data_IF_978047996821
#
_entry.id   IF_978047996821
#
_cell.length_a   1.000
_cell.length_b   1.000
_cell.length_c   1.000
_cell.angle_alpha   90.00
_cell.angle_beta   90.00
_cell.angle_gamma   90.00
#
_symmetry.space_group_name_H-M   'P 1'
#
loop_
_entity.id
_entity.type
_entity.pdbx_description
1 polymer ?
#
# COMPACT_ATOMS: atom_id res chain seq x y z
N UNK A 1 40.06 -38.55 18.41
CA UNK A 1 39.98 -39.05 19.89
C UNK A 1 39.64 -37.83 21.04
N UNK A 2 39.23 -37.57 22.04
CA UNK A 2 39.48 -36.51 22.66
C UNK A 2 38.45 -35.20 22.32
N UNK A 3 37.96 -34.46 23.04
CA UNK A 3 37.18 -34.23 24.57
C UNK A 3 36.68 -32.70 24.77
N UNK A 4 35.79 -32.73 25.72
CA UNK A 4 35.03 -33.15 26.50
C UNK A 4 33.05 -31.98 26.54
N UNK A 5 32.23 -32.61 27.34
CA UNK A 5 30.96 -31.62 27.60
C UNK A 5 31.58 -30.92 28.71
N UNK A 6 30.83 -30.09 29.03
CA UNK A 6 30.19 -29.34 30.15
C UNK A 6 28.76 -28.74 29.77
N UNK A 7 27.77 -28.69 30.88
CA UNK A 7 26.67 -28.48 30.81
C UNK A 7 26.53 -27.58 32.11
N UNK A 8 25.14 -27.15 32.17
CA UNK A 8 24.34 -26.27 33.12
C UNK A 8 24.78 -24.67 34.01
N UNK A 9 23.70 -24.33 34.70
CA UNK A 9 22.53 -24.32 35.18
C UNK A 9 21.67 -23.06 35.22
N UNK A 10 20.92 -23.01 35.29
CA UNK A 10 19.40 -22.34 35.67
C UNK A 10 19.32 -21.78 37.27
N UNK A 11 18.76 -20.40 37.13
CA UNK A 11 18.22 -20.28 38.39
C UNK A 11 16.74 -19.23 38.31
N UNK A 12 15.87 -19.07 39.04
CA UNK A 12 14.64 -18.26 38.55
C UNK A 12 14.96 -16.78 39.06
N UNK A 13 13.85 -15.87 38.63
CA UNK A 13 13.08 -14.49 39.80
C UNK A 13 11.73 -14.74 39.69
N UNK A 14 10.79 -15.18 40.11
CA UNK A 14 9.63 -15.04 40.02
C UNK A 14 8.86 -14.18 41.03
N UNK A 15 7.93 -13.31 40.43
CA UNK A 15 6.48 -12.51 40.88
C UNK A 15 5.76 -12.38 39.96
N UNK A 16 4.51 -12.95 39.29
CA UNK A 16 2.88 -12.68 40.60
C UNK A 16 2.77 -11.10 40.52
N UNK A 17 1.23 -11.50 40.17
CA UNK A 17 0.05 -11.68 39.68
C UNK A 17 -0.63 -10.72 38.91
N UNK A 18 -1.90 -11.22 38.30
CA UNK A 18 -3.06 -11.96 39.09
C UNK A 18 -3.85 -12.42 38.25
N UNK A 19 -5.54 -12.22 37.87
CA UNK A 19 -6.25 -13.05 36.77
C UNK A 19 -7.51 -12.34 36.37
N UNK A 20 -7.64 -12.52 35.09
CA UNK A 20 -9.23 -11.93 35.30
C UNK A 20 -9.95 -13.37 34.10
N UNK A 21 -10.69 -13.97 34.90
CA UNK A 21 -11.49 -15.07 33.99
C UNK A 21 -12.55 -14.73 33.47
N UNK A 22 -12.82 -15.02 32.07
CA UNK A 22 -14.29 -15.35 31.73
C UNK A 22 -14.36 -16.43 30.68
N UNK A 23 -15.29 -17.31 31.08
CA UNK A 23 -15.38 -18.63 30.01
C UNK A 23 -16.48 -17.77 29.16
N UNK A 24 -16.70 -18.58 28.16
CA UNK A 24 -17.15 -18.90 26.87
C UNK A 24 -17.18 -19.62 25.67
N UNK A 25 -17.69 -20.92 25.97
CA UNK A 25 -17.35 -22.04 25.56
C UNK A 25 -18.17 -22.15 23.93
N UNK A 26 -17.45 -22.68 23.10
CA UNK A 26 -18.22 -23.24 21.80
C UNK A 26 -18.78 -22.30 20.46
N UNK A 27 -18.19 -22.34 19.65
CA UNK A 27 -18.40 -23.10 18.35
C UNK A 27 -17.68 -23.35 17.25
N UNK A 28 -17.61 -24.18 16.44
CA UNK A 28 -16.88 -24.44 15.26
C UNK A 28 -17.18 -23.85 14.14
N UNK A 29 -17.06 -23.23 12.93
CA UNK A 29 -16.60 -23.05 11.34
C UNK A 29 -17.68 -23.76 10.56
N UNK A 30 -18.06 -23.20 9.41
CA UNK A 30 -16.85 -22.16 8.45
C UNK A 30 -16.74 -21.29 7.39
N UNK A 31 -16.15 -20.54 7.09
CA UNK A 31 -16.08 -19.68 6.32
C UNK A 31 -17.42 -18.68 5.90
N UNK A 32 -17.49 -17.73 4.74
CA UNK A 32 -16.19 -17.38 3.31
C UNK A 32 -15.64 -16.29 3.21
N UNK A 33 -14.32 -15.73 2.51
CA UNK A 33 -14.46 -14.29 1.80
C UNK A 33 -15.47 -13.29 1.63
N UNK A 34 -14.62 -12.19 1.17
CA UNK A 34 -15.29 -10.76 0.61
C UNK A 34 -15.27 -10.05 1.69
N UNK A 35 -15.32 -9.07 1.67
CA UNK A 35 -14.76 -7.93 1.21
C UNK A 35 -13.41 -6.60 1.41
N UNK A 36 -13.23 -5.97 0.82
CA UNK A 36 -12.07 -5.16 1.16
C UNK A 36 -12.76 -4.18 1.78
N UNK A 37 -11.64 -3.50 2.76
CA UNK A 37 -11.70 -2.36 3.97
C UNK A 37 -12.97 -1.26 2.95
N UNK A 38 -14.35 -1.12 3.05
CA UNK A 38 -15.10 0.12 2.72
C UNK A 38 -14.64 1.59 3.39
N UNK A 39 -13.72 2.00 2.43
CA UNK A 39 -13.66 3.48 2.43
C UNK A 39 -15.11 4.43 3.10
N UNK A 40 -15.03 4.30 4.49
CA UNK A 40 -16.06 5.20 4.79
C UNK A 40 -16.17 6.22 4.56
N UNK A 41 -16.99 7.14 3.65
CA UNK A 41 -17.39 8.39 3.50
C UNK A 41 -17.67 9.22 4.62
N UNK A 42 -16.84 9.18 5.83
CA UNK A 42 -17.49 10.14 6.65
C UNK A 42 -17.76 11.71 6.08
N UNK A 43 -18.86 11.91 6.57
CA UNK A 43 -19.24 13.30 6.38
C UNK A 43 -18.51 14.10 7.55
N UNK A 44 -17.08 14.39 7.47
CA UNK A 44 -16.84 15.90 7.57
C UNK A 44 -17.00 16.88 8.03
N UNK A 45 -17.87 17.18 8.92
CA UNK A 45 -18.28 18.87 9.16
C UNK A 45 -16.64 19.49 9.41
N UNK A 46 -16.26 19.72 7.90
CA UNK A 46 -14.64 20.03 7.77
C UNK A 46 -14.68 20.41 6.08
N UNK A 47 -14.12 21.31 5.35
CA UNK A 47 -13.27 21.16 4.57
C UNK A 47 -12.33 20.15 3.89
N UNK A 48 -12.49 19.22 3.84
CA UNK A 48 -11.87 17.81 3.68
C UNK A 48 -12.14 16.62 3.00
N UNK A 49 -12.90 16.50 1.83
CA UNK A 49 -12.89 15.46 1.14
C UNK A 49 -12.41 14.39 0.91
N UNK A 50 -12.85 12.73 0.82
CA UNK A 50 -11.60 11.94 -0.13
C UNK A 50 -10.79 12.27 -1.20
N UNK A 51 -10.09 12.07 -1.87
CA UNK A 51 -9.36 12.45 -3.25
C UNK A 51 -10.15 11.30 -4.15
N UNK A 52 -10.36 11.63 -5.16
CA UNK A 52 -11.34 10.81 -6.22
C UNK A 52 -10.23 9.71 -6.69
N UNK A 53 -10.69 8.44 -6.60
CA UNK A 53 -10.05 7.63 -6.94
C UNK A 53 -11.09 6.29 -8.14
N UNK A 54 -10.64 6.27 -9.36
CA UNK A 54 -11.47 6.21 -10.34
C UNK A 54 -12.09 4.52 -10.16
N UNK A 55 -13.01 4.06 -10.70
CA UNK A 55 -13.89 2.99 -10.86
C UNK A 55 -12.16 1.53 -10.76
N UNK A 56 -12.42 0.50 -9.99
CA UNK A 56 -11.61 -0.67 -10.41
C UNK A 56 -9.82 -0.03 -9.89
N UNK A 57 -10.02 1.54 -9.46
CA UNK A 57 -8.41 1.43 -8.80
C UNK A 57 -8.29 1.09 -7.93
N UNK A 58 -7.25 1.15 -7.35
CA UNK A 58 -6.62 0.92 -6.01
C UNK A 58 -5.84 1.55 -5.03
N UNK A 59 -6.17 2.13 -3.80
CA UNK A 59 -4.97 3.57 -3.14
C UNK A 59 -4.41 4.58 -3.72
N UNK A 60 -3.93 5.14 -2.68
CA UNK A 60 -2.86 6.73 -3.55
C UNK A 60 -2.08 5.85 -3.02
N UNK A 61 -0.26 6.04 -3.83
CA UNK A 61 1.08 5.51 -3.26
C UNK A 61 1.78 6.81 -3.93
N UNK A 62 2.95 7.35 -3.14
CA UNK A 62 3.82 7.64 -3.65
C UNK A 62 4.38 7.26 -4.55
N UNK A 63 5.48 7.55 -5.82
CA UNK A 63 6.25 6.83 -6.25
C UNK A 63 7.84 7.57 -6.79
N UNK A 64 8.43 7.20 -6.19
CA UNK A 64 10.13 7.74 -6.60
C UNK A 64 10.48 7.13 -7.70
N UNK A 65 10.54 5.63 -8.27
CA UNK A 65 11.49 5.27 -9.08
C UNK A 65 10.21 3.86 -9.16
N UNK A 66 10.70 3.29 -10.36
CA UNK A 66 10.53 1.22 -10.53
C UNK A 66 12.06 1.07 -10.53
N UNK A 67 12.03 -0.64 -10.46
CA UNK A 67 13.47 -1.14 -10.60
C UNK A 67 12.91 -2.59 -11.47
N UNK A 68 14.31 -2.76 -12.05
CA UNK A 68 14.21 -3.83 -13.05
C UNK A 68 14.64 -5.09 -11.46
N UNK A 69 13.85 -5.91 -11.70
CA UNK A 69 13.94 -7.77 -10.52
C UNK A 69 13.84 -8.83 -11.74
N UNK A 70 15.07 -9.39 -11.83
CA UNK A 70 14.92 -11.03 -12.90
C UNK A 70 14.16 -10.36 -14.35
N UNK A 71 13.99 -9.11 -14.51
CA UNK A 71 13.84 -8.59 -15.88
C UNK A 71 12.44 -7.85 -16.28
N UNK A 72 11.26 -8.22 -15.19
CA UNK A 72 10.52 -7.69 -14.42
C UNK A 72 10.69 -6.34 -13.94
N UNK A 73 9.31 -5.36 -14.07
CA UNK A 73 9.78 -3.70 -13.80
C UNK A 73 8.42 -4.02 -12.34
N UNK A 74 9.28 -3.53 -11.14
CA UNK A 74 8.67 -3.99 -10.53
C UNK A 74 8.22 -2.39 -9.56
N UNK A 75 7.41 -1.86 -8.57
CA UNK A 75 7.27 -0.72 -7.49
C UNK A 75 6.93 -1.33 -6.64
N UNK A 76 7.59 -0.94 -5.50
CA UNK A 76 7.25 -0.65 -3.92
C UNK A 76 6.23 0.51 -3.59
N UNK A 77 4.65 -0.18 -3.69
CA UNK A 77 3.21 0.55 -3.54
C UNK A 77 3.69 0.30 -1.46
N UNK A 78 3.79 1.84 -0.70
CA UNK A 78 2.96 2.00 0.00
C UNK A 78 1.82 2.01 0.42
N UNK A 79 0.69 1.52 0.39
CA UNK A 79 -0.91 2.05 -0.03
C UNK A 79 -1.31 3.34 0.90
N UNK A 80 -1.82 4.29 0.35
CA UNK A 80 -2.14 5.61 1.34
C UNK A 80 -3.74 5.86 0.97
N UNK A 81 -4.16 6.82 1.85
CA UNK A 81 -5.76 7.15 1.75
C UNK A 81 -5.30 8.57 1.18
N UNK A 82 -6.22 9.75 0.47
CA UNK A 82 -5.68 10.66 0.13
C UNK A 82 -7.35 11.55 0.84
N UNK A 83 -6.92 13.07 1.05
CA UNK A 83 -8.13 13.73 1.05
C UNK A 83 -7.50 14.91 0.83
N UNK A 84 -8.18 16.01 -0.10
CA UNK A 84 -8.06 17.34 -0.63
C UNK A 84 -8.83 18.32 0.16
N UNK A 85 -8.43 19.37 0.84
CA UNK A 85 -8.89 20.67 0.88
C UNK A 85 -10.23 21.05 -0.11
N UNK A 86 -11.57 21.59 0.31
CA UNK A 86 -12.63 21.68 -0.45
C UNK A 86 -12.35 23.29 -0.57
N UNK A 87 -11.15 24.20 0.04
CA UNK A 87 -10.81 25.33 0.49
C UNK A 87 -9.76 25.71 -0.45
N UNK A 88 -9.11 24.75 -0.52
CA UNK A 88 -7.86 25.01 -1.26
C UNK A 88 -7.13 23.68 -2.27
N UNK A 89 -7.38 23.17 -3.80
CA UNK A 89 -7.13 22.22 -3.88
C UNK A 89 -5.60 21.65 -4.32
N UNK A 90 -4.57 22.58 -3.87
CA UNK A 90 -3.16 22.56 -3.68
C UNK A 90 -3.20 22.11 -2.27
N UNK A 91 -3.81 21.72 -1.17
CA UNK A 91 -3.83 21.15 -0.25
C UNK A 91 -4.39 19.83 0.07
N UNK A 92 -3.44 19.09 0.23
CA UNK A 92 -3.73 18.02 0.19
C UNK A 92 -2.40 16.63 1.33
N UNK A 93 -3.61 16.04 1.85
CA UNK A 93 -3.20 14.84 2.71
C UNK A 93 -3.11 13.68 1.97
N UNK A 94 -2.07 13.06 1.92
CA UNK A 94 -1.65 11.91 1.77
C UNK A 94 -1.47 10.92 3.29
N UNK A 95 -2.29 9.88 3.86
CA UNK A 95 -1.61 9.11 5.31
C UNK A 95 -1.68 7.43 4.84
N UNK A 96 -0.79 6.99 5.17
CA UNK A 96 -0.73 5.78 5.29
C UNK A 96 -2.07 4.58 5.62
N UNK A 97 -1.68 3.91 4.94
CA UNK A 97 -3.30 3.03 4.96
C UNK A 97 -3.12 1.16 4.84
N UNK A 98 -1.71 1.05 5.11
CA UNK A 98 -0.92 -0.51 5.12
C UNK A 98 0.23 -0.98 5.07
N UNK A 99 0.48 -2.09 5.04
CA UNK A 99 1.89 -2.34 4.88
C UNK A 99 2.37 -2.16 3.32
N UNK A 100 4.04 -1.43 2.97
CA UNK A 100 4.20 -1.80 1.74
C UNK A 100 4.78 -3.20 1.14
N UNK A 101 4.37 -3.13 -0.23
CA UNK A 101 4.40 -4.12 -1.22
C UNK A 101 4.70 -4.09 -2.31
N UNK A 102 5.72 -5.21 -3.17
CA UNK A 102 6.04 -4.73 -4.55
C UNK A 102 5.37 -5.58 -5.22
N UNK A 103 4.77 -5.23 -6.21
CA UNK A 103 4.30 -5.03 -7.31
C UNK A 103 4.91 -5.57 -8.67
N UNK A 104 4.59 -6.14 -9.50
CA UNK A 104 5.08 -6.46 -10.63
C UNK A 104 4.11 -5.68 -12.03
N UNK A 105 4.44 -5.24 -12.78
CA UNK A 105 3.43 -4.77 -14.02
C UNK A 105 2.97 -6.42 -14.87
N UNK A 106 2.37 -5.73 -15.06
CA UNK A 106 1.71 -7.34 -16.37
C UNK A 106 2.13 -6.88 -17.26
N UNK A 107 2.41 -7.80 -18.23
CA UNK A 107 2.42 -7.74 -19.97
C UNK A 107 1.40 -6.91 -20.45
N UNK A 108 2.18 -6.27 -21.39
CA UNK A 108 0.89 -4.72 -22.01
C UNK A 108 0.41 -3.82 -21.03
N UNK A 109 0.71 -3.33 -19.94
CA UNK A 109 0.65 -2.75 -18.49
C UNK A 109 0.06 -1.86 -19.24
N UNK A 110 -0.40 0.02 -18.78
CA UNK A 110 -0.21 1.29 -19.11
C UNK A 110 0.27 1.94 -18.15
N UNK A 111 1.11 2.41 -18.33
CA UNK A 111 1.25 3.52 -17.50
C UNK A 111 0.90 4.95 -17.73
N UNK A 112 0.48 6.11 -17.63
CA UNK A 112 0.33 7.34 -17.70
C UNK A 112 0.37 8.62 -16.33
N UNK A 113 1.57 9.28 -16.87
CA UNK A 113 2.74 10.02 -16.18
C UNK A 113 2.18 11.82 -16.86
N UNK A 114 2.64 12.71 -15.82
CA UNK A 114 1.65 13.99 -16.15
C UNK A 114 3.38 14.86 -16.99
N UNK A 115 3.27 15.44 -17.57
CA UNK A 115 3.84 16.44 -18.02
C UNK A 115 3.35 18.09 -18.49
N UNK A 116 3.92 18.86 -17.48
CA UNK A 116 3.21 19.92 -16.69
C UNK A 116 1.80 19.82 -16.57
N UNK A 117 0.81 20.24 -17.15
CA UNK A 117 -0.49 20.09 -16.81
C UNK A 117 -1.38 18.76 -17.74
N UNK A 118 -0.53 18.32 -18.59
CA UNK A 118 -0.95 17.25 -19.10
C UNK A 118 -0.52 15.51 -19.04
N UNK A 119 -1.32 14.76 -19.09
CA UNK A 119 -1.10 13.23 -19.31
C UNK A 119 -0.57 12.73 -20.29
N UNK A 120 0.90 11.82 -20.17
CA UNK A 120 1.59 11.26 -21.45
C UNK A 120 1.34 9.70 -20.66
N UNK A 121 0.96 9.17 -22.00
CA UNK A 121 1.31 7.20 -21.84
C UNK A 121 2.38 7.23 -22.07
N UNK A 122 3.35 5.92 -21.11
CA UNK A 122 4.64 5.42 -20.63
C UNK A 122 4.59 4.25 -20.89
N UNK A 123 5.62 3.19 -21.34
CA UNK A 123 5.87 1.99 -20.57
C UNK A 123 6.61 1.92 -18.89
N UNK A 124 5.92 0.15 -18.38
CA UNK A 124 6.62 0.36 -17.17
C UNK A 124 7.77 0.55 -17.35
N UNK A 125 8.75 0.02 -18.29
CA UNK A 125 9.98 -0.18 -18.11
C UNK A 125 10.54 1.01 -18.63
N UNK A 126 9.62 2.28 -18.77
CA UNK A 126 10.28 3.98 -19.18
C UNK A 126 10.36 4.42 -17.59
N UNK A 127 9.57 3.86 -16.36
CA UNK A 127 9.85 4.55 -15.28
C UNK A 127 11.02 3.60 -14.37
N UNK A 128 12.10 2.71 -14.69
CA UNK A 128 13.09 2.41 -14.18
C UNK A 128 14.23 3.25 -15.00
N UNK A 129 14.05 4.06 -15.95
CA UNK A 129 15.00 4.79 -16.03
C UNK A 129 14.89 6.45 -16.52
N UNK A 130 13.87 6.62 -15.73
CA UNK A 130 13.60 8.17 -15.49
C UNK A 130 13.17 8.38 -14.40
N UNK A 131 13.86 9.34 -13.72
CA UNK A 131 13.50 10.17 -12.23
C UNK A 131 12.06 10.93 -12.53
N UNK A 132 11.00 10.83 -11.95
CA UNK A 132 9.90 11.61 -12.00
C UNK A 132 10.18 13.45 -10.90
N UNK A 133 9.38 14.14 -11.77
CA UNK A 133 9.67 15.22 -11.32
C UNK A 133 8.41 15.54 -9.73
N UNK A 134 8.68 16.33 -8.95
CA UNK A 134 8.02 16.82 -8.11
C UNK A 134 7.33 16.00 -6.89
N UNK A 135 7.87 14.35 -6.97
CA UNK A 135 7.60 13.25 -6.04
C UNK A 135 6.12 12.51 -6.16
N UNK A 136 5.50 11.98 -7.31
CA UNK A 136 4.50 12.58 -7.63
C UNK A 136 3.71 10.81 -6.98
N UNK A 137 2.15 11.24 -6.98
CA UNK A 137 1.32 10.34 -6.15
C UNK A 137 0.55 9.85 -7.38
N UNK A 138 0.10 8.27 -7.33
CA UNK A 138 -0.24 7.15 -7.91
C UNK A 138 -1.66 6.74 -7.93
N UNK A 139 -2.53 6.44 -8.56
CA UNK A 139 -3.11 5.03 -8.42
C UNK A 139 -3.02 4.28 -9.44
N UNK A 140 -3.76 2.95 -8.75
CA UNK A 140 -3.01 1.91 -9.88
C UNK A 140 -4.32 0.77 -10.09
N UNK A 141 -4.34 -0.11 -11.18
CA UNK A 141 -5.23 -1.37 -11.33
C UNK A 141 -4.78 -2.78 -11.18
N UNK A 142 -4.78 -3.27 -10.67
CA UNK A 142 -4.20 -4.77 -10.91
C UNK A 142 -5.14 -5.83 -11.58
N UNK A 143 -4.77 -6.64 -12.51
CA UNK A 143 -5.68 -7.71 -13.24
C UNK A 143 -5.34 -8.70 -11.96
N UNK A 144 -6.07 -10.15 -12.48
CA UNK A 144 -6.57 -11.05 -11.85
C UNK A 144 -5.22 -12.05 -11.19
N UNK A 145 -4.02 -11.21 -11.62
CA UNK A 145 -2.52 -12.23 -11.29
C UNK A 145 -2.13 -11.47 -10.24
N UNK A 146 -3.15 -9.74 -9.58
CA UNK A 146 -2.41 -9.03 -8.63
C UNK A 146 -0.88 -8.33 -9.28
N UNK A 147 -0.92 -8.47 -10.19
CA UNK A 147 -0.03 -7.69 -11.56
C UNK A 147 -0.74 -6.22 -11.47
N UNK A 148 0.30 -5.03 -11.98
CA UNK A 148 -0.02 -3.53 -12.49
C UNK A 148 -0.32 -3.82 -13.77
N UNK A 149 -2.03 -3.37 -14.31
CA UNK A 149 -2.17 -3.19 -15.27
C UNK A 149 -2.42 -2.06 -16.05
N UNK A 150 -2.71 -0.63 -15.01
CA UNK A 150 -2.91 0.34 -15.28
C UNK A 150 -2.08 1.09 -14.00
N UNK A 151 -1.39 2.45 -14.52
CA UNK A 151 -1.32 3.31 -13.47
C UNK A 151 -0.79 4.60 -13.67
N UNK A 152 -1.47 5.51 -13.19
CA UNK A 152 -1.65 6.90 -13.46
C UNK A 152 -1.77 7.78 -12.41
N UNK A 153 -0.42 8.97 -12.57
CA UNK A 153 -0.05 9.40 -12.24
C UNK A 153 -1.01 10.53 -11.95
N UNK A 154 -1.46 11.47 -10.31
CA UNK A 154 -2.57 12.42 -9.66
C UNK A 154 -2.18 13.94 -10.14
N UNK A 155 -3.09 14.22 -10.88
CA UNK A 155 -2.94 16.13 -10.56
C UNK A 155 -3.67 16.65 -9.91
N UNK A 156 -3.20 17.18 -8.76
CA UNK A 156 -3.77 17.65 -8.25
C UNK A 156 -3.09 19.45 -8.64
N UNK A 157 -4.51 20.34 -8.69
CA UNK A 157 -4.13 21.94 -9.68
C UNK A 157 -3.16 22.47 -8.82
#
# INVERSE_FOLDING_TARGET
>A
MNHRYVSTAVVLGSAAALLATMCGSSSASPRPATSAPAVTSGKAGGSWQPCHLPAGYKHFFKLDSAKNVKGNTVVRVTPETCRVNTKNDEDVIYTPSGAAQSLVFASGASVKVLSDTTTRKVTPKWLVNHKLANTPYFYYRVNGQSQISAMEEIYHP
#
